data_IF_580989048152
#
_entry.id   IF_580989048152
#
_cell.length_a   1.000
_cell.length_b   1.000
_cell.length_c   1.000
_cell.angle_alpha   90.00
_cell.angle_beta   90.00
_cell.angle_gamma   90.00
#
_symmetry.space_group_name_H-M   'P 1'
#
loop_
_entity.id
_entity.type
_entity.pdbx_description
1 polymer ?
#
# COMPACT_ATOMS: atom_id res chain seq x y z
N UNK A 1 3.65 6.19 -7.47
CA UNK A 1 2.77 5.11 -6.48
C UNK A 1 2.67 3.57 -6.91
N UNK A 2 2.69 2.74 -6.13
CA UNK A 2 2.89 1.52 -6.49
C UNK A 2 1.27 1.00 -5.80
N UNK A 3 0.40 0.11 -6.62
CA UNK A 3 -0.82 -0.83 -5.98
C UNK A 3 -0.68 -2.03 -5.85
N UNK A 4 -0.75 -2.50 -4.76
CA UNK A 4 -0.77 -3.99 -4.86
C UNK A 4 -2.66 -4.51 -5.13
N UNK A 5 -2.54 -5.48 -5.91
CA UNK A 5 -3.76 -6.49 -5.69
C UNK A 5 -3.88 -7.44 -5.37
N UNK A 6 -4.72 -7.79 -4.75
CA UNK A 6 -5.40 -9.36 -4.29
C UNK A 6 -5.33 -10.12 -5.58
N UNK A 7 -5.63 -11.27 -5.68
CA UNK A 7 -5.83 -12.63 -6.40
C UNK A 7 -7.34 -11.82 -7.05
N UNK A 8 -8.33 -11.15 -6.56
CA UNK A 8 -9.89 -11.14 -7.00
C UNK A 8 -10.17 -9.99 -7.53
N UNK A 9 -8.84 -8.92 -7.41
CA UNK A 9 -9.08 -7.68 -8.04
C UNK A 9 -9.33 -6.34 -6.97
N UNK A 10 -8.92 -6.80 -6.38
CA UNK A 10 -9.04 -6.00 -4.70
C UNK A 10 -8.20 -5.54 -4.47
N UNK A 11 -7.65 -4.30 -4.46
CA UNK A 11 -7.08 -3.62 -3.50
C UNK A 11 -6.37 -4.01 -2.28
N UNK A 12 -5.09 -4.79 -1.95
CA UNK A 12 -4.61 -5.15 -1.17
C UNK A 12 -3.77 -4.11 -0.43
N UNK A 13 -2.85 -3.31 -0.90
CA UNK A 13 -1.76 -1.96 -0.48
C UNK A 13 -1.67 -0.99 -1.53
N UNK A 14 -1.57 0.42 -0.98
CA UNK A 14 -1.06 0.76 -1.99
C UNK A 14 -0.10 2.35 -1.14
N UNK A 15 1.02 2.14 -1.58
CA UNK A 15 1.84 3.40 -1.50
C UNK A 15 3.03 3.91 -2.66
N UNK A 16 4.08 4.65 -1.09
CA UNK A 16 5.51 5.59 -2.57
C UNK A 16 6.26 4.24 -2.52
N UNK A 17 7.35 3.81 -3.31
CA UNK A 17 8.58 3.86 -3.41
C UNK A 17 9.55 4.68 -3.47
N UNK A 18 10.65 4.82 -3.09
CA UNK A 18 11.94 5.97 -3.42
C UNK A 18 12.41 5.47 -4.04
N UNK A 19 13.41 5.53 -5.08
CA UNK A 19 14.57 4.98 -5.63
C UNK A 19 15.17 4.38 -4.66
N UNK A 20 15.72 2.13 -5.26
CA UNK A 20 16.12 1.86 -4.44
C UNK A 20 14.81 0.65 -3.61
N UNK A 21 13.97 0.74 -4.43
CA UNK A 21 12.73 -0.43 -3.47
C UNK A 21 12.66 0.29 -1.89
N UNK A 22 13.00 1.63 -1.61
CA UNK A 22 13.18 2.02 -0.28
C UNK A 22 11.15 2.40 -0.29
N UNK A 23 10.20 1.86 0.88
CA UNK A 23 9.10 2.43 0.70
C UNK A 23 8.92 3.76 1.62
N UNK A 24 8.80 4.74 1.10
CA UNK A 24 8.47 6.34 1.63
C UNK A 24 6.76 6.58 1.73
N UNK A 25 6.44 7.71 2.15
CA UNK A 25 5.19 8.06 2.80
C UNK A 25 4.19 7.38 3.27
N UNK A 26 2.77 7.78 3.09
CA UNK A 26 1.97 6.83 3.45
C UNK A 26 1.68 5.81 2.34
N UNK A 27 1.91 4.19 3.38
CA UNK A 27 1.52 2.73 2.65
C UNK A 27 0.02 2.70 3.91
N UNK A 28 -1.59 2.51 2.42
CA UNK A 28 -2.38 2.07 3.15
C UNK A 28 -2.94 0.65 3.17
N UNK A 29 -3.20 -0.20 3.74
CA UNK A 29 -3.32 -1.73 3.08
C UNK A 29 -4.56 -1.59 3.15
N UNK A 30 -5.55 -1.87 2.94
CA UNK A 30 -6.99 -2.44 2.53
C UNK A 30 -7.42 -4.01 2.68
N UNK A 31 -8.47 -4.12 2.84
CA UNK A 31 -8.80 -5.56 3.22
C UNK A 31 -9.62 -6.18 1.64
N UNK A 32 -10.00 -6.79 1.76
CA UNK A 32 -10.85 -8.15 0.59
C UNK A 32 -11.84 -7.32 0.25
N UNK A 33 -12.36 -6.74 1.33
CA UNK A 33 -13.88 -5.44 1.23
C UNK A 33 -13.82 -4.42 1.09
N UNK A 34 -12.18 -4.13 0.52
CA UNK A 34 -11.91 -2.53 -0.07
C UNK A 34 -11.51 -1.46 1.32
N UNK A 35 -12.23 -1.81 2.32
CA UNK A 35 -12.08 -1.26 3.82
C UNK A 35 -10.36 -1.11 4.17
N UNK A 36 -9.56 0.20 4.71
CA UNK A 36 -8.76 0.58 4.99
C UNK A 36 -8.55 -0.49 6.32
N UNK A 37 -7.73 -1.07 6.30
CA UNK A 37 -7.36 -1.90 7.81
C UNK A 37 -6.01 -1.89 8.64
N UNK A 38 -5.08 -1.27 7.78
CA UNK A 38 -3.87 -0.13 8.17
C UNK A 38 -3.19 0.52 7.49
N UNK A 39 -3.11 1.52 8.53
CA UNK A 39 -2.02 2.80 7.68
C UNK A 39 -0.36 2.64 7.91
N UNK A 40 0.14 2.69 7.16
CA UNK A 40 1.35 3.25 8.16
C UNK A 40 2.56 4.39 7.52
N UNK A 41 3.04 5.09 7.68
CA UNK A 41 4.16 6.18 7.64
C UNK A 41 5.50 5.54 7.26
N UNK A 42 5.91 5.55 6.20
CA UNK A 42 7.56 5.48 6.22
C UNK A 42 7.77 6.52 5.75
N UNK A 43 8.84 7.76 6.79
CA UNK A 43 9.41 8.48 7.16
C UNK A 43 11.27 8.05 6.67
N UNK A 44 11.88 8.39 5.36
CA UNK A 44 12.70 8.12 5.93
C UNK A 44 14.14 9.08 6.28
#
# INVERSE_FOLDING_TARGET
PVTFYYEDGSIKSKGQYLHWKKPIGKWTYYDKEGRIVSTMTYTH
#
